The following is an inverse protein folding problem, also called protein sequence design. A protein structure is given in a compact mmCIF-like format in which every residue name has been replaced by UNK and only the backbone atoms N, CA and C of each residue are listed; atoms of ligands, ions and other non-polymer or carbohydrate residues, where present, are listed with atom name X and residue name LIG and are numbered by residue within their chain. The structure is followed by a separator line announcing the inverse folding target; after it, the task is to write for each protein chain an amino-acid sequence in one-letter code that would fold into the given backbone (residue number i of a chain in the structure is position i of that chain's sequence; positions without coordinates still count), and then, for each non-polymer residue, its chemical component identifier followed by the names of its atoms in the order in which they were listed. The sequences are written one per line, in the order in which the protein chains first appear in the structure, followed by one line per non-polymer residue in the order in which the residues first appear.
data_IF_521882978797
#
_entry.id   IF_521882978797
#
_cell.length_a   1.000
_cell.length_b   1.000
_cell.length_c   1.000
_cell.angle_alpha   90.00
_cell.angle_beta   90.00
_cell.angle_gamma   90.00
#
_symmetry.space_group_name_H-M   'P 1'
#
loop_
_entity.id
_entity.type
_entity.pdbx_description
1 polymer ?
#
# COMPACT_ATOMS: atom_id res chain seq x y z
N UNK A 1 1.32 -2.52 -22.15
CA UNK A 1 2.70 -2.12 -21.80
C UNK A 1 3.29 -2.66 -20.62
N UNK A 2 2.58 -3.62 -19.61
CA UNK A 2 2.82 -3.83 -18.38
C UNK A 2 3.03 -5.70 -18.73
N UNK A 3 2.12 -5.71 -19.91
CA UNK A 3 2.80 -7.56 -20.21
C UNK A 3 4.01 -7.62 -20.72
N UNK A 4 4.84 -6.53 -21.33
CA UNK A 4 6.35 -7.08 -21.64
C UNK A 4 7.19 -7.49 -20.60
N UNK A 5 8.11 -7.50 -20.65
CA UNK A 5 9.71 -7.68 -19.98
C UNK A 5 10.35 -6.71 -19.67
N UNK A 6 10.38 -5.49 -20.10
CA UNK A 6 10.69 -4.26 -19.41
C UNK A 6 9.55 -3.54 -20.07
N UNK A 7 8.55 -2.94 -19.16
CA UNK A 7 7.53 -1.81 -19.04
C UNK A 7 8.13 -0.77 -19.08
N UNK A 8 7.88 0.54 -20.01
CA UNK A 8 8.17 2.11 -19.74
C UNK A 8 6.73 2.60 -19.28
N UNK A 9 7.59 2.58 -18.08
CA UNK A 9 6.44 4.05 -17.22
C UNK A 9 7.10 6.03 -18.01
N UNK A 10 5.89 6.10 -18.32
CA UNK A 10 5.94 7.61 -18.20
C UNK A 10 5.30 8.87 -17.67
N UNK A 11 5.98 9.76 -16.81
CA UNK A 11 5.18 10.58 -15.90
C UNK A 11 5.19 11.65 -16.04
N UNK A 12 4.07 12.36 -16.28
CA UNK A 12 3.71 13.54 -17.12
C UNK A 12 4.31 14.07 -18.64
N UNK A 13 4.54 13.21 -19.22
CA UNK A 13 5.53 13.27 -20.58
C UNK A 13 6.65 13.66 -20.20
N UNK A 14 7.73 13.58 -19.01
CA UNK A 14 8.45 14.60 -19.42
C UNK A 14 9.69 13.20 -18.70
N UNK A 15 9.29 12.25 -17.85
CA UNK A 15 10.31 11.37 -17.10
C UNK A 15 9.89 10.04 -17.76
N UNK A 16 10.53 9.52 -18.29
CA UNK A 16 10.72 7.88 -18.61
C UNK A 16 11.08 7.14 -17.79
N UNK A 17 10.45 6.06 -17.46
CA UNK A 17 11.37 5.05 -16.82
C UNK A 17 11.26 3.76 -17.16
N UNK A 18 12.16 2.87 -17.20
CA UNK A 18 12.32 1.47 -17.74
C UNK A 18 11.79 0.20 -16.43
N UNK A 19 10.85 -0.37 -16.66
CA UNK A 19 10.69 -1.17 -15.32
C UNK A 19 11.40 -2.38 -15.60
N UNK A 20 11.83 -3.71 -14.29
CA UNK A 20 12.50 -5.14 -14.97
C UNK A 20 11.26 -5.80 -13.57
N UNK A 21 10.74 -6.85 -13.94
CA UNK A 21 10.18 -7.72 -12.88
C UNK A 21 11.08 -8.61 -12.07
N UNK A 22 10.72 -8.38 -10.65
CA UNK A 22 11.71 -9.30 -9.87
C UNK A 22 10.63 -10.03 -8.99
N UNK A 23 10.78 -11.30 -9.31
CA UNK A 23 10.62 -12.32 -8.12
C UNK A 23 10.54 -12.20 -6.87
N UNK A 24 9.25 -12.32 -5.93
CA UNK A 24 9.21 -11.80 -4.28
C UNK A 24 9.72 -13.50 -3.91
N UNK A 25 10.59 -13.47 -3.03
CA UNK A 25 11.39 -14.23 -2.06
C UNK A 25 10.22 -14.68 -0.45
N UNK A 26 9.05 -15.47 -0.72
CA UNK A 26 8.17 -15.74 0.08
C UNK A 26 7.09 -15.27 0.28
N UNK A 27 5.93 -14.96 0.79
CA UNK A 27 4.81 -14.25 0.60
C UNK A 27 4.06 -12.79 0.94
N UNK A 28 4.23 -12.01 0.06
CA UNK A 28 3.81 -11.04 0.47
C UNK A 28 2.56 -10.57 -0.04
N UNK A 29 1.96 -10.06 1.04
CA UNK A 29 0.38 -9.45 1.53
C UNK A 29 0.05 -8.29 1.48
N UNK A 30 -0.59 -7.54 0.73
CA UNK A 30 -0.59 -5.97 0.85
C UNK A 30 -2.52 -5.93 1.32
N UNK A 31 -1.94 -5.29 2.84
CA UNK A 31 -3.05 -5.25 3.34
C UNK A 31 -3.44 -3.52 3.72
N UNK A 32 -5.17 -2.82 3.24
CA UNK A 32 -5.52 -1.58 3.65
C UNK A 32 -6.19 -1.43 4.75
N UNK A 33 -5.56 -0.13 5.21
CA UNK A 33 -6.51 0.23 6.43
C UNK A 33 -8.08 0.76 6.22
N UNK A 34 -8.70 0.14 6.69
CA UNK A 34 -10.63 0.38 6.75
C UNK A 34 -10.89 1.58 7.24
N UNK A 35 -11.10 2.85 6.91
CA UNK A 35 -11.48 4.13 7.57
C UNK A 35 -12.39 3.95 8.67
N UNK A 36 -11.70 4.58 9.37
CA UNK A 36 -12.57 4.57 10.87
C UNK A 36 -14.17 4.52 10.81
N UNK A 37 -14.64 3.59 10.91
CA UNK A 37 -16.21 3.40 12.02
C UNK A 37 -15.46 3.98 13.01
N UNK A 38 -15.69 5.21 13.32
CA UNK A 38 -15.66 5.84 15.45
C UNK A 38 -16.71 4.71 15.65
N UNK A 39 -15.49 4.13 17.03
CA UNK A 39 -16.25 3.46 18.23
C UNK A 39 -17.55 3.98 18.67
N UNK A 40 -18.76 4.23 18.67
CA UNK A 40 -19.79 4.48 18.86
C UNK A 40 -20.12 3.10 19.64
N UNK A 41 -19.95 2.49 20.64
CA UNK A 41 -20.73 1.95 21.39
C UNK A 41 -22.48 1.26 21.27
N UNK A 42 -22.64 1.10 19.82
CA UNK A 42 -24.19 0.55 19.67
C UNK A 42 -24.24 -0.17 21.38
N UNK A 43 -25.33 0.33 22.43
CA UNK A 43 -26.11 0.20 22.87
C UNK A 43 -27.62 0.19 22.63
N UNK A 44 -27.61 -0.61 21.94
CA UNK A 44 -29.45 -0.75 21.77
C UNK A 44 -29.88 -1.98 21.76
N UNK A 45 -30.24 -2.30 23.40
CA UNK A 45 -31.05 -4.20 23.08
C UNK A 45 -30.75 -5.04 24.34
N UNK A 46 -31.88 -5.23 25.02
CA UNK A 46 -31.93 -5.75 26.46
C UNK A 46 -31.48 -6.72 26.83
N UNK A 47 -30.88 -6.72 28.02
CA UNK A 47 -30.16 -7.80 28.95
C UNK A 47 -30.91 -7.36 29.98
N UNK A 48 -32.62 -7.28 30.74
CA UNK A 48 -32.68 -6.55 32.17
C UNK A 48 -32.22 -7.64 32.69
N UNK A 49 -31.63 -7.48 33.89
CA UNK A 49 -31.21 -7.91 35.40
C UNK A 49 -29.63 -8.32 35.31
N UNK A 50 -28.82 -7.12 35.46
CA UNK A 50 -28.59 -7.45 37.09
C UNK A 50 -28.05 -5.69 37.20
N UNK A 51 -28.43 -5.14 38.70
CA UNK A 51 -28.24 -4.18 38.84
C UNK A 51 -26.44 -4.76 39.73
N UNK A 52 -25.81 -4.09 39.84
CA UNK A 52 -24.68 -4.32 40.45
C UNK A 52 -23.78 -2.60 40.08
N UNK A 53 -23.41 -1.96 41.03
CA UNK A 53 -22.80 -0.65 40.51
C UNK A 53 -21.50 -1.10 40.44
N UNK A 54 -20.77 -1.05 38.93
CA UNK A 54 -19.92 -1.25 38.84
C UNK A 54 -19.35 -0.04 37.73
N UNK A 55 -18.56 0.92 38.35
CA UNK A 55 -17.99 1.74 37.62
C UNK A 55 -17.46 1.33 36.30
N UNK A 56 -17.56 2.41 34.98
CA UNK A 56 -16.69 2.09 33.85
C UNK A 56 -15.27 2.04 34.62
N UNK A 57 -14.56 1.07 34.74
CA UNK A 57 -13.22 1.06 34.19
C UNK A 57 -12.97 0.87 33.05
N UNK A 58 -12.97 1.74 32.19
CA UNK A 58 -12.45 2.06 31.17
C UNK A 58 -10.54 1.96 31.51
N UNK A 59 -9.80 0.90 30.99
CA UNK A 59 -8.53 0.47 30.96
C UNK A 59 -8.20 1.35 29.95
N UNK A 60 -7.37 2.42 30.74
CA UNK A 60 -6.38 3.27 29.77
C UNK A 60 -5.83 2.98 29.19
N UNK A 61 -5.21 1.16 29.30
CA UNK A 61 -4.17 0.70 28.36
C UNK A 61 -4.79 -0.24 27.39
N UNK A 62 -6.42 0.18 26.58
CA UNK A 62 -6.68 -0.36 25.47
C UNK A 62 -5.85 0.60 23.99
N UNK A 63 -4.86 0.13 22.91
CA UNK A 63 -4.56 0.20 22.44
C UNK A 63 -5.32 0.28 21.28
N UNK A 64 -5.50 1.57 20.45
CA UNK A 64 -6.37 1.52 19.79
C UNK A 64 -5.85 0.45 18.62
N UNK A 65 -7.00 -0.20 18.09
CA UNK A 65 -6.97 -1.08 17.18
C UNK A 65 -7.32 -0.36 16.07
N UNK A 66 -6.66 -1.29 14.81
CA UNK A 66 -6.77 -0.91 13.15
C UNK A 66 -7.29 -1.98 13.02
N UNK A 67 -8.66 -1.98 12.04
CA UNK A 67 -8.98 -2.65 11.13
C UNK A 67 -8.48 -3.11 10.27
N UNK A 68 -7.74 -4.20 9.43
CA UNK A 68 -7.42 -4.14 8.17
C UNK A 68 -7.96 -5.18 7.52
N UNK A 69 -7.58 -4.82 5.76
CA UNK A 69 -8.44 -6.08 5.11
C UNK A 69 -7.26 -5.98 3.61
N UNK A 70 -6.97 -7.20 3.20
CA UNK A 70 -6.17 -7.68 2.43
C UNK A 70 -6.76 -7.73 1.20
N UNK A 71 -5.80 -6.57 0.19
CA UNK A 71 -6.31 -6.31 -1.53
C UNK A 71 -4.82 -7.24 -2.01
N UNK A 72 -4.22 -7.85 -1.76
CA UNK A 72 -3.60 -8.30 -3.18
C UNK A 72 -1.97 -9.39 -2.03
N UNK A 73 -2.41 -10.60 -2.94
CA UNK A 73 -1.15 -11.40 -2.86
C UNK A 73 0.18 -10.56 -4.48
N UNK A 74 1.35 -10.54 -3.37
CA UNK A 74 2.42 -9.93 -4.70
C UNK A 74 3.41 -11.20 -4.67
N UNK A 75 3.69 -11.19 -6.54
CA UNK A 75 4.58 -12.45 -6.96
C UNK A 75 5.19 -11.67 -7.08
N UNK A 76 5.32 -11.04 -7.76
CA UNK A 76 6.25 -10.00 -8.95
C UNK A 76 6.21 -8.20 -8.16
N UNK A 77 7.65 -7.51 -8.25
CA UNK A 77 7.52 -6.16 -7.89
C UNK A 77 7.91 -5.64 -9.57
N UNK A 78 7.94 -4.63 -9.71
CA UNK A 78 7.80 -4.05 -11.00
C UNK A 78 9.09 -3.18 -10.58
N UNK A 79 10.43 -3.25 -10.61
CA UNK A 79 11.25 -2.01 -10.22
C UNK A 79 11.86 -0.87 -11.77
N UNK A 80 11.62 0.06 -11.14
CA UNK A 80 11.89 1.16 -12.46
C UNK A 80 13.41 2.12 -11.61
N UNK A 81 14.19 2.63 -13.36
CA UNK A 81 15.11 3.21 -13.20
C UNK A 81 14.85 4.10 -14.48
N UNK A 82 15.57 5.46 -14.39
CA UNK A 82 15.88 6.24 -15.11
C UNK A 82 16.29 6.07 -16.65
N UNK A 83 14.99 5.89 -17.63
CA UNK A 83 15.87 5.86 -18.94
C UNK A 83 16.02 6.85 -19.41
N UNK A 84 17.82 6.83 -19.75
CA UNK A 84 18.09 8.00 -20.82
C UNK A 84 19.03 7.84 -21.91
N UNK A 85 18.04 7.96 -22.84
CA UNK A 85 17.71 7.74 -24.24
C UNK A 85 19.46 8.22 -24.62
N UNK A 86 20.50 7.71 -24.82
CA UNK A 86 21.92 7.98 -25.19
C UNK A 86 21.81 8.17 -26.76
N UNK A 87 21.14 8.56 -27.23
CA UNK A 87 21.32 9.59 -28.89
C UNK A 87 21.77 10.87 -28.51
N UNK A 88 22.65 10.81 -27.95
CA UNK A 88 23.60 12.21 -28.17
C UNK A 88 24.68 12.11 -29.20
N UNK A 89 24.48 12.00 -30.27
CA UNK A 89 25.67 12.35 -31.34
C UNK A 89 27.03 13.49 -30.83
N UNK A 90 28.46 12.80 -29.87
CA UNK A 90 29.12 13.56 -29.82
C UNK A 90 29.43 14.63 -31.00
N UNK A 91 29.20 15.47 -30.90
CA UNK A 91 29.47 16.89 -31.75
C UNK A 91 30.83 17.36 -31.43
N UNK A 92 32.06 16.78 -31.04
CA UNK A 92 33.50 16.86 -30.90
C UNK A 92 34.35 16.49 -31.94
N UNK A 93 33.74 15.37 -32.94
CA UNK A 93 34.94 15.30 -34.23
C UNK A 93 34.70 15.96 -35.20
N UNK A 94 35.43 17.08 -35.48
CA UNK A 94 35.84 17.94 -36.21
C UNK A 94 37.43 17.09 -36.85
N UNK A 95 37.57 17.15 -38.14
CA UNK A 95 38.82 16.44 -38.67
C UNK A 95 39.73 17.53 -38.72
#
# INVERSE_FOLDING_TARGET
GLDTLNPILVIDNKLKLIGHYEETIGTCIALTEEGTSSIVPEETGPSEANKSSGKSNMDPNQCPSKQVKPVACINKILKFKLFVDTNVPDASAQP
#
